data_IF_062523009076
#
_entry.id   IF_062523009076
#
_cell.length_a   1.000
_cell.length_b   1.000
_cell.length_c   1.000
_cell.angle_alpha   90.00
_cell.angle_beta   90.00
_cell.angle_gamma   90.00
#
_symmetry.space_group_name_H-M   'P 1'
#
loop_
_entity.id
_entity.type
_entity.pdbx_description
1 polymer ?
#
# COMPACT_ATOMS: atom_id res chain seq x y z
N UNK A 1 -4.39 -6.20 56.43
CA UNK A 1 -4.59 -6.06 55.05
C UNK A 1 -5.37 -4.83 54.92
N UNK A 2 -4.41 -3.94 54.18
CA UNK A 2 -5.42 -2.84 54.17
C UNK A 2 -6.07 -3.15 52.67
N UNK A 3 -7.63 -2.86 52.65
CA UNK A 3 -8.33 -3.05 51.28
C UNK A 3 -7.97 -2.24 50.22
N UNK A 4 -7.68 -2.51 48.66
CA UNK A 4 -7.02 -1.52 47.59
C UNK A 4 -8.04 -0.73 47.29
N UNK A 5 -7.40 0.61 47.50
CA UNK A 5 -8.66 1.75 47.55
C UNK A 5 -9.13 2.24 46.61
N UNK A 6 -10.53 1.65 46.24
CA UNK A 6 -11.01 2.08 45.05
C UNK A 6 -10.96 3.02 44.16
N UNK A 7 -10.72 2.71 42.92
CA UNK A 7 -9.92 3.91 42.35
C UNK A 7 -10.81 5.32 42.14
N UNK A 8 -10.45 6.53 41.74
CA UNK A 8 -11.08 7.72 42.34
C UNK A 8 -12.31 7.44 40.62
N UNK A 9 -13.61 8.23 41.15
CA UNK A 9 -14.72 7.48 40.21
C UNK A 9 -14.60 8.71 38.93
N UNK A 10 -13.34 9.46 38.57
CA UNK A 10 -13.21 10.16 37.48
C UNK A 10 -12.13 9.30 36.39
N UNK A 11 -11.21 8.34 37.27
CA UNK A 11 -10.72 7.47 36.01
C UNK A 11 -10.70 7.02 35.16
N UNK A 12 -12.34 6.73 35.32
CA UNK A 12 -13.17 6.23 33.93
C UNK A 12 -13.85 7.18 32.84
N UNK A 13 -13.27 8.60 32.74
CA UNK A 13 -13.13 9.62 31.92
C UNK A 13 -12.11 9.98 31.49
N UNK A 14 -11.07 9.37 31.99
CA UNK A 14 -9.64 9.64 31.49
C UNK A 14 -9.19 8.74 30.53
N UNK A 15 -9.25 8.88 29.06
CA UNK A 15 -8.43 8.25 28.07
C UNK A 15 -7.26 7.57 28.38
N UNK A 16 -6.95 6.51 28.09
CA UNK A 16 -5.84 6.14 28.26
C UNK A 16 -4.18 6.82 27.51
N UNK A 17 -3.51 7.45 28.13
CA UNK A 17 -2.15 7.84 27.41
C UNK A 17 -0.87 7.33 27.20
N UNK A 18 -0.31 6.99 26.34
CA UNK A 18 0.88 5.79 25.94
C UNK A 18 2.22 7.07 26.04
N UNK A 19 2.69 6.85 26.92
CA UNK A 19 4.60 7.50 26.57
C UNK A 19 5.56 6.87 26.57
N UNK A 20 6.29 7.06 25.41
CA UNK A 20 6.81 6.09 24.26
C UNK A 20 8.66 6.99 25.54
N UNK A 21 9.37 5.87 25.49
CA UNK A 21 10.71 5.78 26.13
C UNK A 21 11.51 6.44 25.44
N UNK A 22 11.60 6.10 24.17
CA UNK A 22 12.55 6.63 22.75
C UNK A 22 11.07 6.62 21.70
N UNK A 23 11.32 7.63 21.01
CA UNK A 23 11.12 9.17 21.37
C UNK A 23 10.39 9.42 22.62
N UNK A 24 11.08 9.96 24.08
CA UNK A 24 9.92 11.31 25.08
C UNK A 24 8.55 11.51 24.36
N UNK A 25 7.56 11.31 24.27
CA UNK A 25 6.55 11.17 23.80
C UNK A 25 5.37 10.76 23.89
N UNK A 26 4.36 11.67 24.28
CA UNK A 26 2.63 11.24 24.88
C UNK A 26 2.51 10.98 23.50
N UNK A 27 1.71 9.88 23.58
CA UNK A 27 0.64 9.85 22.71
C UNK A 27 -1.22 8.98 23.54
N UNK A 28 -2.09 10.20 22.36
CA UNK A 28 -3.32 9.50 22.57
C UNK A 28 -3.74 7.85 21.88
N UNK A 29 -4.67 7.35 23.21
CA UNK A 29 -5.13 5.77 22.28
C UNK A 29 -4.90 5.89 21.03
N UNK A 30 -5.73 7.14 20.12
CA UNK A 30 -5.79 7.15 19.17
C UNK A 30 -4.35 6.99 17.90
N UNK A 31 -4.06 8.17 18.82
CA UNK A 31 -2.67 7.92 17.95
C UNK A 31 -1.75 6.82 18.53
N UNK A 32 -1.65 6.15 19.46
CA UNK A 32 -0.99 4.50 19.24
C UNK A 32 -1.46 3.77 18.56
N UNK A 33 -2.78 3.82 18.48
CA UNK A 33 -3.17 2.91 17.39
C UNK A 33 -3.40 2.84 15.89
N UNK A 34 -3.19 3.97 15.53
CA UNK A 34 -3.08 4.29 14.45
C UNK A 34 -1.57 4.09 14.00
N UNK A 35 -0.09 4.33 15.19
CA UNK A 35 0.97 3.66 14.41
C UNK A 35 0.83 2.09 15.10
N UNK A 36 0.40 1.48 15.62
CA UNK A 36 0.34 0.12 15.72
C UNK A 36 -0.03 -0.43 14.75
N UNK A 37 -1.61 -0.20 14.09
CA UNK A 37 -2.51 -0.71 13.32
C UNK A 37 -1.24 -0.59 11.77
N UNK A 38 -0.88 0.87 11.95
CA UNK A 38 -0.02 1.07 10.44
C UNK A 38 1.58 0.17 10.40
N UNK A 39 2.10 0.15 11.61
CA UNK A 39 3.37 -1.38 11.57
C UNK A 39 2.44 -2.51 11.45
N UNK A 40 1.65 -2.97 12.01
CA UNK A 40 1.09 -4.34 11.93
C UNK A 40 0.44 -4.98 10.61
N UNK A 41 -0.26 -3.53 10.15
CA UNK A 41 -0.23 -3.99 8.42
C UNK A 41 0.65 -3.67 7.25
N UNK A 42 1.61 -2.87 7.66
CA UNK A 42 2.83 -2.89 6.61
C UNK A 42 3.31 -4.14 6.97
N UNK A 43 3.51 -4.94 7.84
CA UNK A 43 4.28 -5.92 8.03
C UNK A 43 3.23 -7.05 7.42
N UNK A 44 2.00 -7.18 7.91
CA UNK A 44 1.14 -7.95 6.85
C UNK A 44 1.48 -8.45 5.72
N UNK A 45 1.51 -6.53 4.79
CA UNK A 45 1.41 -6.36 3.09
C UNK A 45 3.08 -6.37 2.69
N UNK A 46 4.21 -7.01 3.55
CA UNK A 46 5.22 -7.58 2.94
C UNK A 46 5.60 -8.27 3.25
N UNK A 47 4.85 -9.54 3.95
CA UNK A 47 5.41 -10.74 5.24
C UNK A 47 5.48 -11.86 4.02
N UNK A 48 5.73 -11.70 2.87
CA UNK A 48 5.54 -12.63 1.68
C UNK A 48 3.82 -13.27 0.90
N UNK A 49 4.01 -13.32 -0.20
CA UNK A 49 2.86 -13.65 -0.87
C UNK A 49 2.53 -15.21 -0.62
N UNK A 50 1.49 -15.80 -1.29
CA UNK A 50 1.20 -17.00 -1.54
C UNK A 50 2.01 -17.75 -2.63
N UNK A 51 2.42 -19.29 -3.04
CA UNK A 51 3.03 -19.73 -3.74
C UNK A 51 2.48 -20.09 -4.83
N UNK A 52 0.62 -20.59 -4.91
CA UNK A 52 -0.22 -20.86 -5.48
C UNK A 52 -0.73 -19.61 -6.31
N UNK A 53 -0.16 -19.57 -7.71
CA UNK A 53 -0.73 -18.25 -8.95
C UNK A 53 -2.61 -18.50 -8.62
N UNK A 54 -3.28 -19.79 -8.99
CA UNK A 54 -4.63 -19.41 -8.43
C UNK A 54 -5.15 -18.74 -7.09
N UNK A 55 -4.26 -18.40 -6.43
CA UNK A 55 -5.09 -17.58 -4.84
C UNK A 55 -4.22 -16.26 -5.12
N UNK A 56 -3.99 -16.01 -5.81
CA UNK A 56 -3.40 -14.46 -6.36
C UNK A 56 -4.14 -13.75 -6.44
N UNK A 57 -5.05 -13.57 -6.85
CA UNK A 57 -6.26 -12.58 -7.28
C UNK A 57 -7.12 -12.37 -5.53
N UNK A 58 -7.45 -13.12 -5.00
CA UNK A 58 -8.16 -13.31 -3.49
C UNK A 58 -7.10 -12.17 -2.67
N UNK A 59 -5.92 -12.56 -2.83
CA UNK A 59 -5.08 -11.60 -1.97
C UNK A 59 -4.44 -10.72 -2.12
N UNK A 60 -4.35 -9.78 -3.51
CA UNK A 60 -4.27 -8.89 -4.04
C UNK A 60 -5.51 -8.13 -3.42
N UNK A 61 -6.62 -8.34 -3.56
CA UNK A 61 -7.83 -7.67 -3.34
C UNK A 61 -8.05 -7.67 -1.94
N UNK A 62 -7.08 -8.83 -1.06
CA UNK A 62 -7.11 -8.44 -0.05
C UNK A 62 -6.15 -7.05 0.50
N UNK A 63 -5.08 -7.40 0.36
CA UNK A 63 -3.94 -6.44 0.71
C UNK A 63 -4.13 -4.93 0.04
N UNK A 64 -4.99 -4.68 -1.18
CA UNK A 64 -5.44 -3.60 -1.93
C UNK A 64 -6.13 -2.65 -0.33
N UNK A 65 -7.18 -3.21 0.04
CA UNK A 65 -7.65 -2.78 1.13
C UNK A 65 -6.87 -1.91 1.76
N UNK A 66 -5.59 -2.87 2.66
CA UNK A 66 -4.74 -2.51 3.77
C UNK A 66 -4.13 -0.97 2.94
N UNK A 67 -3.57 -1.11 1.87
CA UNK A 67 -3.03 -0.35 1.11
C UNK A 67 -3.18 1.01 0.42
N UNK A 68 -4.76 0.88 0.48
CA UNK A 68 -5.52 1.92 0.06
C UNK A 68 -5.75 2.76 1.77
N UNK A 69 -5.64 2.17 2.78
CA UNK A 69 -5.65 2.98 4.03
C UNK A 69 -4.46 3.57 4.72
N UNK A 70 -3.35 2.75 3.75
CA UNK A 70 -1.80 2.65 4.32
C UNK A 70 -0.95 4.23 3.79
N UNK A 71 -1.64 4.46 2.44
CA UNK A 71 -0.95 4.82 1.18
C UNK A 71 -2.38 6.41 0.70
N UNK A 72 -3.59 5.42 0.12
CA UNK A 72 -4.74 6.31 -0.12
C UNK A 72 -4.75 7.43 0.45
N UNK A 73 -5.28 6.87 1.96
CA UNK A 73 -6.13 7.65 2.86
C UNK A 73 -4.85 8.01 4.02
N UNK A 74 -3.84 7.60 3.79
CA UNK A 74 -2.03 8.53 4.39
C UNK A 74 -2.47 8.04 5.59
N UNK A 75 -2.21 7.07 5.62
CA UNK A 75 -2.60 6.47 7.65
C UNK A 75 -1.22 6.65 7.76
N UNK A 76 0.10 5.92 6.71
CA UNK A 76 1.33 6.21 7.03
C UNK A 76 1.76 7.63 7.28
N UNK A 77 1.23 8.62 6.31
CA UNK A 77 1.57 9.97 6.53
C UNK A 77 1.44 10.28 7.82
N UNK A 78 -0.16 10.52 8.38
CA UNK A 78 -0.34 10.77 9.96
C UNK A 78 0.65 10.23 10.52
N UNK A 79 0.79 8.54 10.86
CA UNK A 79 1.88 7.91 11.47
C UNK A 79 3.06 8.71 11.49
N UNK A 80 3.91 9.18 10.14
CA UNK A 80 4.94 10.24 10.17
C UNK A 80 4.91 11.29 10.44
N UNK A 81 3.45 12.01 10.84
CA UNK A 81 3.35 13.26 11.71
C UNK A 81 3.95 13.17 12.83
N UNK A 82 3.30 11.72 13.54
CA UNK A 82 3.29 11.77 14.88
C UNK A 82 4.44 11.27 15.34
N UNK A 83 5.48 10.14 14.44
CA UNK A 83 6.52 9.64 14.53
C UNK A 83 7.76 9.75 13.52
N UNK A 84 7.73 11.17 13.27
CA UNK A 84 9.05 11.27 11.69
C UNK A 84 9.91 10.81 11.83
N UNK A 85 10.33 10.17 10.56
CA UNK A 85 11.58 9.45 10.18
C UNK A 85 12.99 10.15 10.29
N UNK A 86 13.58 9.54 10.83
CA UNK A 86 15.00 10.33 10.65
C UNK A 86 15.65 10.92 9.36
N UNK A 87 15.13 9.98 8.20
CA UNK A 87 15.29 10.41 6.95
C UNK A 87 14.20 10.14 5.89
N UNK A 88 14.02 10.85 4.56
CA UNK A 88 12.87 10.70 3.97
C UNK A 88 13.20 9.40 3.37
N UNK A 89 11.28 8.49 3.47
CA UNK A 89 10.98 7.63 2.73
C UNK A 89 11.16 7.86 1.32
N UNK A 90 12.63 6.33 1.10
CA UNK A 90 12.51 6.26 -0.47
C UNK A 90 12.39 4.87 -0.73
N UNK A 91 11.72 4.88 -2.17
CA UNK A 91 11.20 3.62 -3.07
C UNK A 91 11.96 3.83 -4.58
N UNK A 92 13.05 2.14 -4.40
CA UNK A 92 13.75 1.94 -5.56
C UNK A 92 12.51 1.15 -6.50
N UNK A 93 12.17 2.04 -7.29
CA UNK A 93 10.99 1.41 -8.35
C UNK A 93 11.22 1.74 -9.80
N UNK A 94 10.82 0.81 -10.69
CA UNK A 94 10.71 1.09 -12.31
C UNK A 94 9.19 2.10 -12.03
N UNK A 95 9.95 4.02 -13.16
CA UNK A 95 8.76 4.83 -13.40
C UNK A 95 8.63 5.03 -14.86
N UNK A 96 7.01 5.23 -14.91
CA UNK A 96 6.54 5.60 -16.12
C UNK A 96 6.95 7.13 -16.10
N UNK A 97 7.41 7.66 -17.59
CA UNK A 97 7.59 8.90 -18.09
C UNK A 97 6.76 9.30 -19.26
N UNK A 98 5.78 9.60 -19.49
CA UNK A 98 5.28 9.89 -20.85
C UNK A 98 5.00 11.62 -20.91
N UNK A 99 5.53 11.71 -22.37
CA UNK A 99 4.97 12.90 -22.61
C UNK A 99 5.39 13.11 -24.22
N UNK A 100 4.06 13.65 -24.72
CA UNK A 100 2.91 13.63 -24.46
C UNK A 100 1.81 12.34 -24.40
N UNK A 101 0.70 12.33 -23.45
CA UNK A 101 0.41 10.60 -23.11
C UNK A 101 -0.45 10.66 -24.61
N UNK A 102 -0.48 9.78 -25.38
CA UNK A 102 -0.89 9.27 -26.62
C UNK A 102 -2.62 8.56 -25.99
N UNK A 103 -3.60 9.25 -26.98
CA UNK A 103 -4.93 8.37 -26.67
C UNK A 103 -4.87 7.06 -27.61
N UNK A 104 -4.07 6.47 -27.91
CA UNK A 104 -4.07 5.38 -28.89
C UNK A 104 -3.32 3.71 -27.86
N UNK A 105 -2.07 4.45 -27.08
CA UNK A 105 -1.69 3.71 -26.09
C UNK A 105 -2.27 2.68 -24.61
N UNK A 106 -2.24 1.59 -24.75
CA UNK A 106 -1.93 1.88 -23.17
C UNK A 106 -0.39 1.24 -22.97
N UNK A 107 -0.22 1.67 -21.70
CA UNK A 107 1.07 1.37 -21.34
C UNK A 107 0.79 0.95 -19.47
N UNK A 108 1.97 0.30 -19.24
CA UNK A 108 1.72 -0.38 -17.72
C UNK A 108 3.27 -0.55 -17.05
N UNK A 109 3.41 0.08 -16.14
CA UNK A 109 4.57 -0.05 -15.44
C UNK A 109 5.21 -1.47 -15.08
N UNK A 110 4.47 -2.09 -14.59
CA UNK A 110 4.15 -3.92 -14.54
C UNK A 110 5.78 -4.26 -14.46
N UNK A 111 6.09 -4.51 -13.30
CA UNK A 111 7.48 -5.48 -12.30
C UNK A 111 7.46 -5.89 -11.47
N UNK A 112 6.63 -6.84 -11.02
CA UNK A 112 6.34 -8.41 -9.74
C UNK A 112 7.67 -9.21 -10.27
N UNK A 113 8.46 -9.56 -9.82
CA UNK A 113 8.88 -11.02 -10.15
C UNK A 113 8.40 -11.69 -8.99
N UNK A 114 7.39 -13.04 -9.94
CA UNK A 114 6.45 -13.75 -8.57
C UNK A 114 7.27 -15.27 -8.26
N UNK A 115 7.28 -14.75 -7.08
CA UNK A 115 8.43 -16.49 -6.51
C UNK A 115 9.55 -16.15 -7.16
N UNK A 116 10.62 -15.75 -7.65
CA UNK A 116 11.75 -15.46 -8.56
C UNK A 116 11.37 -15.47 -9.93
N UNK A 117 10.76 -15.76 -10.32
CA UNK A 117 10.48 -15.97 -11.63
C UNK A 117 10.17 -14.55 -12.33
N UNK A 118 10.78 -14.04 -13.39
CA UNK A 118 10.38 -13.17 -14.49
C UNK A 118 8.99 -13.21 -15.02
N UNK A 119 7.98 -12.75 -14.65
CA UNK A 119 6.81 -12.91 -15.56
C UNK A 119 7.34 -12.06 -16.68
N UNK A 120 7.25 -12.95 -17.79
CA UNK A 120 7.29 -12.44 -19.09
C UNK A 120 6.12 -11.23 -19.21
N UNK A 121 6.08 -10.40 -20.24
CA UNK A 121 5.53 -9.32 -20.67
C UNK A 121 4.75 -8.28 -19.88
N UNK A 122 5.22 -7.86 -18.44
CA UNK A 122 4.48 -7.70 -17.46
C UNK A 122 4.10 -5.90 -17.68
N UNK A 123 5.31 -5.23 -18.54
CA UNK A 123 5.13 -4.14 -19.36
C UNK A 123 4.77 -4.45 -20.93
N UNK A 124 3.57 -4.08 -21.09
CA UNK A 124 2.63 -4.37 -22.31
C UNK A 124 2.13 -2.95 -23.00
N UNK A 125 2.66 -2.91 -23.97
CA UNK A 125 2.33 -1.96 -24.42
C UNK A 125 1.21 -2.12 -25.90
N UNK A 126 -0.40 -2.01 -25.70
CA UNK A 126 -1.56 -2.08 -26.83
C UNK A 126 -1.56 -0.86 -27.98
N UNK A 127 -1.44 -1.27 -29.01
CA UNK A 127 -2.25 0.08 -30.09
C UNK A 127 -3.75 0.10 -30.25
N UNK A 128 -4.31 0.71 -30.46
CA UNK A 128 -5.72 0.48 -30.79
C UNK A 128 -5.89 0.77 -32.53
N UNK A 129 -6.56 -0.45 -33.26
CA UNK A 129 -6.70 0.05 -33.78
C UNK A 129 -7.92 1.06 -34.44
N UNK A 130 -7.81 1.94 -35.88
CA UNK A 130 -8.56 3.07 -35.93
C UNK A 130 -7.94 4.70 -35.39
N UNK A 131 -6.43 4.37 -34.82
CA UNK A 131 -6.15 5.84 -33.65
C UNK A 131 -4.66 5.69 -34.80
N UNK A 132 -4.37 7.55 -34.92
CA UNK A 132 -3.48 7.51 -35.54
C UNK A 132 -2.13 6.88 -35.39
N UNK A 133 -1.60 6.70 -36.73
CA UNK A 133 0.24 5.57 -35.84
C UNK A 133 0.98 6.21 -35.30
N UNK A 134 1.69 5.73 -33.57
CA UNK A 134 2.41 6.37 -32.97
C UNK A 134 4.06 6.95 -34.07
N UNK A 135 4.03 7.99 -34.08
CA UNK A 135 5.67 8.49 -34.55
C UNK A 135 6.20 8.35 -33.73
N UNK A 136 6.84 7.46 -33.33
CA UNK A 136 7.78 7.25 -31.99
C UNK A 136 6.91 6.13 -30.81
N UNK A 137 8.46 6.57 -29.68
CA UNK A 137 7.95 6.10 -28.26
C UNK A 137 8.00 7.08 -27.88
N UNK A 138 6.59 7.91 -27.15
CA UNK A 138 6.76 9.13 -26.41
C UNK A 138 6.68 8.92 -25.05
N UNK A 139 7.02 7.63 -24.75
CA UNK A 139 7.25 7.26 -23.26
C UNK A 139 8.60 6.36 -22.98
N UNK A 140 8.96 6.96 -21.44
CA UNK A 140 10.27 5.65 -21.26
C UNK A 140 10.44 5.49 -19.82
N UNK A 141 10.89 4.01 -19.84
CA UNK A 141 10.64 3.16 -18.40
C UNK A 141 11.80 4.06 -18.07
N UNK A 142 11.96 4.50 -16.46
CA UNK A 142 13.24 4.72 -15.92
C UNK A 142 13.10 3.62 -14.64
N UNK A 143 14.03 2.61 -15.35
CA UNK A 143 14.29 1.43 -14.71
C UNK A 143 15.16 1.82 -13.03
N UNK A 144 14.63 1.29 -12.11
CA UNK A 144 15.42 1.43 -10.74
C UNK A 144 15.46 2.66 -10.25
N UNK A 145 14.80 4.16 -10.60
CA UNK A 145 14.20 5.01 -10.03
C UNK A 145 14.38 5.14 -8.52
N UNK A 146 14.99 5.99 -7.76
CA UNK A 146 15.21 6.12 -6.34
C UNK A 146 14.62 7.16 -6.38
N UNK A 147 13.52 7.43 -5.81
CA UNK A 147 12.13 8.24 -5.68
C UNK A 147 11.57 8.53 -4.46
N UNK A 148 11.36 10.02 -3.56
CA UNK A 148 10.51 9.47 -2.71
C UNK A 148 9.21 9.31 -2.45
N UNK A 149 8.69 8.48 -1.15
CA UNK A 149 7.34 7.65 -1.49
C UNK A 149 6.35 8.55 -1.92
N UNK A 150 6.29 10.11 -1.94
CA UNK A 150 5.00 10.76 -2.41
C UNK A 150 5.30 10.65 -3.90
N UNK A 151 6.54 10.97 -4.51
CA UNK A 151 6.62 11.05 -5.89
C UNK A 151 6.21 9.71 -6.54
N UNK A 152 6.51 8.58 -5.71
CA UNK A 152 6.27 7.19 -6.24
C UNK A 152 4.66 7.15 -6.10
N UNK A 153 4.39 7.47 -5.05
CA UNK A 153 2.48 7.68 -5.16
C UNK A 153 2.20 8.40 -6.46
N UNK A 154 2.51 9.38 -6.42
CA UNK A 154 1.95 10.31 -7.09
C UNK A 154 2.13 9.87 -8.81
N UNK A 155 3.12 9.02 -9.32
CA UNK A 155 3.91 8.78 -10.36
C UNK A 155 2.63 7.92 -11.14
N UNK A 156 2.90 8.10 -12.67
CA UNK A 156 2.00 7.59 -13.75
C UNK A 156 2.47 5.69 -13.31
N UNK A 157 1.21 5.32 -13.37
CA UNK A 157 1.20 3.52 -12.94
C UNK A 157 1.16 2.93 -14.26
N UNK A 158 -0.43 3.29 -14.95
CA UNK A 158 -0.63 3.19 -16.32
C UNK A 158 -1.37 4.28 -16.99
N UNK A 159 -1.17 4.23 -18.04
CA UNK A 159 -2.01 5.44 -19.46
C UNK A 159 -3.30 4.33 -19.94
N UNK A 160 -3.86 4.53 -20.16
CA UNK A 160 -4.95 4.22 -20.34
C UNK A 160 -6.26 4.89 -21.41
N UNK A 161 -5.69 4.96 -22.82
CA UNK A 161 -6.10 5.93 -23.55
C UNK A 161 -6.25 7.03 -23.80
N UNK A 162 -5.06 7.56 -23.23
CA UNK A 162 -4.46 9.50 -23.57
C UNK A 162 -5.09 9.30 -21.78
N UNK A 163 -5.31 8.64 -21.09
CA UNK A 163 -5.73 8.95 -19.50
C UNK A 163 -4.80 8.61 -18.40
N UNK A 164 -3.95 9.17 -17.92
CA UNK A 164 -3.14 8.91 -17.07
C UNK A 164 -3.89 8.23 -15.83
N UNK A 165 -3.12 7.28 -14.78
CA UNK A 165 -3.62 7.13 -13.91
C UNK A 165 -2.54 6.64 -13.32
N UNK A 166 -2.34 7.10 -12.02
CA UNK A 166 -1.52 7.15 -10.92
C UNK A 166 -1.43 5.95 -9.93
N UNK A 167 -0.35 5.62 -9.47
CA UNK A 167 -0.62 4.45 -8.11
C UNK A 167 -1.50 4.80 -7.28
N UNK A 168 -1.49 6.02 -6.65
CA UNK A 168 -2.82 5.53 -5.54
C UNK A 168 -4.07 5.79 -5.97
N UNK A 169 -4.26 5.79 -7.38
CA UNK A 169 -6.01 5.55 -7.87
C UNK A 169 -5.98 3.73 -8.32
N UNK A 170 -4.65 3.10 -9.08
CA UNK A 170 -4.87 1.69 -9.06
C UNK A 170 -5.15 1.29 -8.07
N UNK A 171 -4.88 1.75 -6.62
CA UNK A 171 -4.77 0.94 -5.08
C UNK A 171 -6.36 1.50 -4.69
N UNK A 172 -6.79 2.52 -4.58
CA UNK A 172 -7.97 2.92 -4.46
C UNK A 172 -8.77 1.53 -5.51
N UNK A 173 -9.01 2.09 -6.32
CA UNK A 173 -10.14 1.39 -7.25
C UNK A 173 -9.79 0.21 -7.00
N UNK A 174 -8.74 -0.67 -7.14
CA UNK A 174 -8.87 -2.03 -6.75
C UNK A 174 -9.62 -2.69 -5.20
N UNK A 175 -9.18 -1.71 -4.31
CA UNK A 175 -10.02 -2.06 -2.79
C UNK A 175 -11.43 -1.87 -3.19
N UNK A 176 -11.88 -0.57 -3.51
CA UNK A 176 -13.00 -0.48 -3.50
C UNK A 176 -14.22 -1.28 -4.83
N UNK A 177 -13.30 -2.25 -5.40
CA UNK A 177 -14.07 -3.23 -6.46
C UNK A 177 -14.17 -4.16 -5.38
N UNK A 178 -13.01 -4.70 -4.46
CA UNK A 178 -13.53 -5.67 -3.40
C UNK A 178 -14.81 -5.53 -2.65
N UNK A 179 -15.10 -3.95 -2.04
CA UNK A 179 -16.11 -3.69 -1.18
C UNK A 179 -17.36 -3.45 -1.91
N UNK A 180 -17.54 -3.92 -3.75
CA UNK A 180 -18.34 -4.48 -4.45
C UNK A 180 -20.02 -3.51 -3.68
N UNK A 181 -20.34 -2.62 -3.56
CA UNK A 181 -21.44 -2.13 -3.62
C UNK A 181 -21.72 -0.40 -3.67
N UNK A 182 -20.84 0.34 -3.03
CA UNK A 182 -20.74 1.65 -3.32
C UNK A 182 -21.31 1.92 -4.89
N UNK A 183 -22.21 2.04 -5.75
CA UNK A 183 -22.50 2.87 -6.87
C UNK A 183 -21.96 4.89 -6.62
N UNK A 184 -20.92 4.84 -6.56
CA UNK A 184 -20.62 6.48 -6.35
C UNK A 184 -20.75 6.59 -7.92
N UNK A 185 -21.97 7.42 -7.88
CA UNK A 185 -22.02 8.01 -9.42
C UNK A 185 -20.92 9.05 -9.54
N UNK A 186 -20.03 9.52 -9.15
CA UNK A 186 -19.05 10.36 -9.16
C UNK A 186 -17.83 9.57 -9.50
N UNK A 187 -17.61 9.19 -10.54
CA UNK A 187 -16.52 7.87 -10.93
C UNK A 187 -15.37 9.23 -11.42
N UNK A 188 -14.33 9.92 -10.68
CA UNK A 188 -13.20 10.15 -11.64
C UNK A 188 -12.69 9.88 -13.26
N UNK A 189 -12.17 10.77 -13.88
CA UNK A 189 -11.88 9.98 -15.03
C UNK A 189 -10.58 8.86 -15.10
N UNK A 190 -9.93 8.80 -14.24
CA UNK A 190 -9.25 8.28 -13.89
C UNK A 190 -9.82 6.29 -13.55
N UNK A 191 -10.98 6.69 -12.42
CA UNK A 191 -11.51 5.24 -12.51
C UNK A 191 -12.38 4.87 -13.31
N UNK A 192 -12.96 5.38 -14.39
CA UNK A 192 -13.33 5.19 -15.37
C UNK A 192 -12.67 5.04 -16.31
N UNK A 193 -11.74 5.14 -17.02
CA UNK A 193 -10.47 4.55 -17.80
C UNK A 193 -9.61 3.46 -17.06
N UNK A 194 -10.07 2.93 -15.57
CA UNK A 194 -9.73 1.79 -15.54
C UNK A 194 -10.94 0.71 -15.56
N UNK A 195 -12.02 1.18 -15.36
CA UNK A 195 -12.96 0.45 -15.42
C UNK A 195 -13.06 -0.06 -17.15
N UNK A 196 -12.87 0.71 -17.88
CA UNK A 196 -12.59 0.25 -19.20
C UNK A 196 -11.27 -0.63 -19.65
N UNK A 197 -10.28 -0.48 -18.79
CA UNK A 197 -9.09 -1.05 -18.94
C UNK A 197 -9.79 -2.49 -18.44
N UNK A 198 -10.50 -2.63 -17.56
CA UNK A 198 -10.44 -3.77 -16.53
C UNK A 198 -11.20 -4.90 -17.59
N UNK A 199 -12.10 -4.92 -17.86
CA UNK A 199 -13.07 -5.74 -18.99
C UNK A 199 -12.27 -6.49 -20.29
N UNK A 200 -11.33 -5.61 -20.46
CA UNK A 200 -10.58 -6.16 -21.57
C UNK A 200 -9.13 -6.47 -22.08
N UNK A 201 -8.30 -6.16 -20.42
CA UNK A 201 -7.01 -6.02 -20.14
C UNK A 201 -6.59 -7.12 -19.35
N UNK A 202 -6.50 -8.62 -20.03
CA UNK A 202 -6.10 -9.03 -19.19
C UNK A 202 -4.82 -9.94 -19.75
N UNK A 203 -3.66 -10.76 -18.81
CA UNK A 203 -2.55 -11.35 -19.34
C UNK A 203 -2.54 -12.39 -18.62
N UNK A 204 -2.46 -14.09 -19.36
CA UNK A 204 -2.10 -15.38 -18.93
C UNK A 204 -0.68 -15.31 -18.61
N UNK A 205 -0.60 -15.74 -17.29
CA UNK A 205 0.95 -15.46 -16.67
C UNK A 205 1.29 -16.82 -16.27
N UNK A 206 2.40 -17.74 -16.73
CA UNK A 206 2.54 -19.03 -16.42
C UNK A 206 3.90 -18.87 -15.47
N UNK A 207 3.53 -19.48 -14.29
CA UNK A 207 4.97 -20.08 -13.20
C UNK A 207 6.06 -20.89 -14.25
N UNK A 208 7.38 -21.04 -13.27
CA UNK A 208 8.18 -22.01 -13.79
C UNK A 208 7.29 -23.55 -13.48
N UNK A 209 6.64 -23.54 -12.69
CA UNK A 209 5.70 -24.63 -12.35
C UNK A 209 4.56 -24.63 -13.35
N UNK A 210 4.52 -24.14 -14.55
CA UNK A 210 3.36 -24.39 -15.82
C UNK A 210 2.01 -24.18 -15.40
N UNK A 211 1.91 -23.66 -13.65
CA UNK A 211 0.64 -23.03 -13.45
C UNK A 211 0.36 -22.41 -14.09
N UNK A 212 -0.94 -21.82 -14.20
CA UNK A 212 -1.39 -20.11 -15.34
C UNK A 212 -3.04 -20.12 -14.52
N UNK A 213 -2.52 -18.56 -14.43
CA UNK A 213 -3.42 -17.75 -14.57
C UNK A 213 -3.81 -16.38 -15.46
N UNK A 214 -5.04 -16.53 -15.46
CA UNK A 214 -5.28 -14.84 -15.90
C UNK A 214 -5.25 -13.96 -15.24
N UNK A 215 -4.74 -12.70 -14.95
CA UNK A 215 -4.55 -11.31 -14.14
C UNK A 215 -5.36 -10.14 -15.14
N UNK A 216 -5.76 -9.57 -14.56
CA UNK A 216 -6.01 -8.01 -14.95
C UNK A 216 -4.40 -7.32 -14.81
N UNK A 217 -4.49 -6.68 -15.84
CA UNK A 217 -2.94 -5.70 -16.10
C UNK A 217 -3.46 -4.52 -14.68
N UNK A 218 -4.33 -4.34 -13.98
CA UNK A 218 -4.19 -3.45 -12.99
C UNK A 218 -3.91 -4.32 -11.62
N UNK A 219 -4.08 -5.52 -11.79
CA UNK A 219 -3.34 -6.08 -10.41
C UNK A 219 -2.20 -6.40 -10.92
N UNK A 220 -1.51 -6.40 -11.59
CA UNK A 220 -0.01 -6.14 -11.89
C UNK A 220 0.37 -4.95 -11.65
N UNK A 221 0.06 -3.83 -11.17
CA UNK A 221 0.35 -2.56 -10.97
C UNK A 221 0.22 -2.34 -9.48
N UNK A 222 -0.70 -3.15 -8.43
CA UNK A 222 -0.91 -3.71 -7.27
C UNK A 222 0.30 -4.36 -7.07
N UNK A 223 0.65 -5.82 -7.50
CA UNK A 223 1.65 -6.70 -7.24
C UNK A 223 3.01 -5.60 -7.48
N UNK A 224 3.37 -4.82 -8.66
CA UNK A 224 4.50 -3.91 -8.64
C UNK A 224 4.48 -3.04 -7.20
N UNK A 225 3.60 -2.13 -6.83
CA UNK A 225 3.78 -1.79 -5.45
C UNK A 225 3.88 -1.98 -4.44
N UNK A 226 3.33 -3.77 -4.23
CA UNK A 226 3.71 -4.38 -3.37
C UNK A 226 5.16 -4.37 -2.96
N UNK A 227 5.40 -4.98 -4.39
CA UNK A 227 7.28 -5.28 -4.14
C UNK A 227 8.13 -4.34 -4.28
N UNK A 228 8.12 -2.71 -4.51
CA UNK A 228 8.63 -1.96 -4.46
C UNK A 228 8.38 -1.26 -2.47
N UNK A 229 7.43 -1.57 -2.54
CA UNK A 229 7.48 -1.54 -0.53
C UNK A 229 8.08 -2.38 0.03
N UNK A 230 7.81 -3.37 -0.30
CA UNK A 230 8.49 -4.54 0.20
C UNK A 230 10.19 -4.59 0.15
N UNK A 231 10.88 -4.59 -0.78
CA UNK A 231 12.19 -3.97 -1.22
C UNK A 231 12.92 -2.41 -0.59
N UNK A 232 12.03 -1.98 -0.54
CA UNK A 232 12.06 -0.50 0.02
C UNK A 232 12.82 -0.39 2.15
N UNK A 233 14.65 -0.65 1.86
CA UNK A 233 15.23 -0.43 3.33
C UNK A 233 14.51 0.66 3.58
N UNK A 234 14.69 1.71 3.14
CA UNK A 234 14.12 2.79 4.13
C UNK A 234 12.66 2.46 4.98
N UNK A 235 12.12 2.75 3.70
CA UNK A 235 10.64 2.33 4.49
C UNK A 235 10.46 1.47 5.62
N UNK A 236 11.34 0.24 5.20
CA UNK A 236 11.17 -1.17 6.51
C UNK A 236 11.70 -0.88 7.80
N UNK A 237 13.12 0.16 7.35
CA UNK A 237 13.89 0.70 8.71
C UNK A 237 12.98 1.86 9.50
N UNK A 238 11.78 2.49 8.64
CA UNK A 238 11.35 3.25 9.77
C UNK A 238 10.06 2.61 9.97
N UNK A 239 9.61 1.78 9.79
CA UNK A 239 8.55 0.56 10.42
C UNK A 239 9.26 -0.16 11.76
N UNK A 240 10.47 -0.54 11.31
CA UNK A 240 10.73 -1.35 12.47
C UNK A 240 11.12 -0.38 13.57
N UNK A 241 11.87 1.50 13.38
CA UNK A 241 12.19 2.30 14.42
C UNK A 241 10.45 2.35 14.90
N UNK A 242 9.36 2.52 14.62
CA UNK A 242 8.03 2.83 14.63
C UNK A 242 7.61 1.27 15.82
N UNK A 243 8.00 0.34 15.38
CA UNK A 243 7.61 -0.87 16.24
C UNK A 243 8.76 -0.90 17.64
N UNK A 244 9.50 -0.48 17.32
CA UNK A 244 10.21 -0.39 18.93
C UNK A 244 10.25 0.99 19.14
N UNK A 245 9.65 2.03 19.13
CA UNK A 245 9.00 2.81 19.78
C UNK A 245 8.00 2.35 20.44
N UNK A 246 6.73 1.71 20.11
CA UNK A 246 5.81 0.94 20.39
C UNK A 246 6.36 0.19 21.82
N UNK A 247 6.82 -0.78 21.39
CA UNK A 247 7.85 -1.96 22.21
C UNK A 247 7.94 -1.01 23.70
N UNK A 248 8.47 0.33 23.19
CA UNK A 248 8.80 0.97 25.07
C UNK A 248 7.07 1.69 25.31
N UNK A 249 6.22 1.49 24.97
CA UNK A 249 5.61 2.65 25.39
C UNK A 249 4.95 2.10 26.92
N UNK A 250 4.58 3.34 27.95
CA UNK A 250 3.81 2.62 28.93
C UNK A 250 2.61 3.57 29.47
N UNK A 251 1.75 2.63 29.81
CA UNK A 251 0.38 3.79 30.21
C UNK A 251 0.62 4.24 31.21
N UNK A 252 0.62 5.85 30.98
CA UNK A 252 0.75 6.98 32.50
C UNK A 252 -0.82 6.62 33.35
N UNK A 253 -1.67 6.40 32.90
CA UNK A 253 -2.93 5.83 33.66
C UNK A 253 -3.08 4.58 33.61
N UNK A 254 -3.20 3.74 34.04
CA UNK A 254 -4.16 1.91 33.63
C UNK A 254 -5.30 2.18 34.34
N UNK A 255 -5.74 2.81 34.96
CA UNK A 255 -6.70 3.27 35.92
C UNK A 255 -8.45 3.83 34.88
N UNK A 256 -7.61 4.35 33.27
CA UNK A 256 -8.53 5.06 32.32
C UNK A 256 -8.68 3.80 31.41
N UNK A 257 -7.86 3.10 31.15
CA UNK A 257 -7.50 2.02 30.12
C UNK A 257 -8.88 1.01 30.17
N UNK A 258 -9.60 0.99 28.86
CA UNK A 258 -10.74 -0.46 28.85
C UNK A 258 -10.26 -1.56 28.64
N UNK A 259 -8.71 -1.92 28.67
CA UNK A 259 -7.62 -2.77 28.49
C UNK A 259 -6.95 -3.20 29.78
N UNK A 260 -7.75 -4.29 30.73
CA UNK A 260 -7.07 -5.05 31.87
C UNK A 260 -5.85 -5.43 31.36
N UNK A 261 -5.65 -5.91 30.09
CA UNK A 261 -4.13 -7.03 29.50
C UNK A 261 -4.09 -6.60 27.81
N UNK A 262 -3.57 -5.30 27.93
CA UNK A 262 -2.69 -5.28 26.80
C UNK A 262 -1.74 -6.36 26.49
N UNK A 263 -1.68 -7.23 26.02
CA UNK A 263 -0.49 -8.09 25.81
C UNK A 263 0.18 -6.61 24.94
N UNK A 264 1.39 -7.04 25.63
CA UNK A 264 2.61 -6.41 24.92
C UNK A 264 2.75 -7.24 23.42
N UNK A 265 3.35 -6.40 22.17
CA UNK A 265 3.03 -6.76 21.47
C UNK A 265 3.42 -8.12 21.37
N UNK A 266 2.67 -8.81 20.25
CA UNK A 266 2.57 -10.49 20.25
C UNK A 266 4.61 -11.03 20.10
N UNK A 267 4.83 -11.70 20.75
CA UNK A 267 6.13 -11.50 20.78
C UNK A 267 6.80 -12.43 19.08
N UNK A 268 7.39 -12.38 18.43
CA UNK A 268 7.57 -12.97 16.75
C UNK A 268 8.19 -14.55 17.19
N UNK A 269 7.21 -15.41 16.87
CA UNK A 269 6.93 -16.74 16.54
C UNK A 269 8.84 -16.99 15.84
#
# INVERSE_FOLDING_TARGET
>A
MDKPAKPPLFSYLVKPQFRLKSPDRLLSEADFDLARITVEDFRFVTREMTTKLAELPAEIRGRSTILRRLLSESDLFKAGRLLPPNSDLRVRARMLDFDPIHPAVLLTCGNYPWAGDRLPNIAAVFSLEGKPPLTGTPWRFREDADVSLSEYLQGLAIAVLGTPVRRREVIKYVADKKAAHVSDHRKHLSEQAIDRAWSHMSITIESSLKEKVQLNMVYLEVLAVIQALRSSQSINRYIEEIAVWLESAEIVYPAGSRYENINLPIQPL
#
